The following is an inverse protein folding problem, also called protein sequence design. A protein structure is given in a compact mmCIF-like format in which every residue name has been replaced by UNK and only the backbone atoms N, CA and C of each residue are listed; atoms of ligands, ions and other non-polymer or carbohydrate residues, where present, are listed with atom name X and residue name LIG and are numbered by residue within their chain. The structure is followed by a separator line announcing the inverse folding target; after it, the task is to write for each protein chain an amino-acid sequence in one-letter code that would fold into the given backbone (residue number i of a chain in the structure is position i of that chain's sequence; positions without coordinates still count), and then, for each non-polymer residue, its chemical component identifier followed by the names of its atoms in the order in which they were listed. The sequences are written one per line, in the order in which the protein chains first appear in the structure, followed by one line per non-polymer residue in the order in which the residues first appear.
data_IF_317590077093
#
_entry.id   IF_317590077093
#
_cell.length_a   1.000
_cell.length_b   1.000
_cell.length_c   1.000
_cell.angle_alpha   90.00
_cell.angle_beta   90.00
_cell.angle_gamma   90.00
#
_symmetry.space_group_name_H-M   'P 1'
#
loop_
_entity.id
_entity.type
_entity.pdbx_description
1 polymer ?
#
# COMPACT_ATOMS: atom_id res chain seq x y z
N UNK A 1 -15.61 -0.56 28.84
CA UNK A 1 -15.77 -1.41 27.84
C UNK A 1 -16.52 -1.16 26.45
N UNK A 2 -17.43 -0.43 26.36
CA UNK A 2 -18.60 -0.48 25.75
C UNK A 2 -17.47 0.71 24.39
N UNK A 3 -16.89 1.59 24.76
CA UNK A 3 -16.34 2.64 23.97
C UNK A 3 -15.73 2.28 22.70
N UNK A 4 -14.81 0.99 22.99
CA UNK A 4 -13.50 0.51 22.45
C UNK A 4 -14.81 -0.48 21.08
N UNK A 5 -15.85 -0.52 21.37
CA UNK A 5 -16.61 -1.13 20.07
C UNK A 5 -17.48 -0.23 19.22
N UNK A 6 -17.47 0.46 19.81
CA UNK A 6 -17.95 2.50 18.89
C UNK A 6 -16.64 2.82 18.19
N UNK A 7 -15.71 2.67 18.94
CA UNK A 7 -14.58 3.62 18.21
C UNK A 7 -14.04 2.74 17.47
N UNK A 8 -13.05 1.57 17.62
CA UNK A 8 -12.82 0.35 16.35
C UNK A 8 -12.89 0.53 15.79
N UNK A 9 -14.19 0.54 14.44
CA UNK A 9 -14.68 0.70 13.62
C UNK A 9 -14.19 2.35 12.75
N UNK A 10 -14.39 2.87 13.31
CA UNK A 10 -14.12 4.27 13.27
C UNK A 10 -12.80 4.64 12.79
N UNK A 11 -12.07 3.86 13.66
CA UNK A 11 -10.77 4.32 13.98
C UNK A 11 -9.74 3.31 12.61
N UNK A 12 -10.46 2.14 12.11
CA UNK A 12 -10.13 1.31 10.73
C UNK A 12 -10.43 1.92 9.92
N UNK A 13 -11.50 2.59 10.01
CA UNK A 13 -12.55 3.00 8.65
C UNK A 13 -11.36 3.61 7.47
N UNK A 14 -11.29 4.28 7.60
CA UNK A 14 -9.75 5.44 6.85
C UNK A 14 -8.35 4.58 6.95
N UNK A 15 -7.40 4.17 6.44
CA UNK A 15 -6.57 3.44 6.42
C UNK A 15 -5.35 4.38 5.36
N UNK A 16 -4.32 5.21 5.53
CA UNK A 16 -3.15 5.36 4.39
C UNK A 16 -1.94 4.69 5.00
N UNK A 17 -1.60 4.45 3.70
CA UNK A 17 -0.29 3.76 3.76
C UNK A 17 0.43 4.34 3.03
N UNK A 18 1.87 5.01 3.90
CA UNK A 18 2.82 6.15 2.97
C UNK A 18 4.05 5.50 2.81
N UNK A 19 4.31 4.25 3.63
CA UNK A 19 5.50 3.76 3.57
C UNK A 19 5.61 2.21 3.93
N UNK A 20 6.33 1.79 3.22
CA UNK A 20 6.67 -0.07 3.40
C UNK A 20 6.90 -0.38 4.63
N UNK A 21 7.21 -0.14 5.65
CA UNK A 21 6.96 -0.06 7.33
C UNK A 21 5.57 -0.45 7.64
N UNK A 22 4.76 0.78 7.12
CA UNK A 22 3.50 0.52 7.45
C UNK A 22 2.67 -0.23 6.81
N UNK A 23 2.56 -0.53 5.89
CA UNK A 23 1.93 -1.72 4.87
C UNK A 23 2.17 -3.05 5.59
N UNK A 24 3.65 -3.27 5.72
CA UNK A 24 4.27 -4.34 7.13
C UNK A 24 3.35 -4.67 8.07
N UNK A 25 3.35 -3.85 9.41
CA UNK A 25 2.59 -3.77 10.30
C UNK A 25 1.46 -3.96 9.97
N UNK A 26 0.75 -3.31 9.15
CA UNK A 26 -1.30 -3.64 9.14
C UNK A 26 -1.56 -4.67 8.45
N UNK A 27 -0.08 -5.47 7.62
CA UNK A 27 -0.31 -6.39 7.13
C UNK A 27 -0.35 -7.94 8.16
N UNK A 28 0.55 -7.56 9.40
CA UNK A 28 0.68 -8.44 10.09
C UNK A 28 0.03 -8.16 11.30
N UNK A 29 -1.02 -6.60 11.83
CA UNK A 29 -2.38 -6.37 12.19
C UNK A 29 -3.50 -7.65 11.55
N UNK A 30 -3.62 -7.39 10.22
CA UNK A 30 -4.95 -8.26 9.55
C UNK A 30 -4.69 -9.72 10.01
N UNK A 31 -3.57 -9.91 9.99
CA UNK A 31 -3.15 -11.50 9.84
C UNK A 31 -3.46 -12.13 11.79
N UNK A 32 -3.19 -11.21 12.25
CA UNK A 32 -3.30 -11.70 13.64
C UNK A 32 -5.14 -11.55 13.93
N UNK A 33 -5.63 -10.78 13.18
CA UNK A 33 -7.18 -10.08 13.93
C UNK A 33 -7.68 -10.06 12.56
N UNK A 34 -8.14 -10.64 11.76
CA UNK A 34 -8.76 -10.29 10.19
C UNK A 34 -10.05 -9.69 10.39
N UNK A 35 -10.64 -10.27 11.21
CA UNK A 35 -11.85 -9.12 11.18
C UNK A 35 -11.39 -7.65 11.42
N UNK A 36 -10.84 -6.92 11.77
CA UNK A 36 -10.45 -5.61 11.50
C UNK A 36 -10.14 -4.89 10.13
N UNK A 37 -9.82 -5.95 9.35
CA UNK A 37 -9.83 -5.60 7.96
C UNK A 37 -11.31 -5.01 7.16
N UNK A 38 -12.41 -5.74 8.27
CA UNK A 38 -13.69 -5.70 8.00
C UNK A 38 -14.04 -4.00 8.09
N UNK A 39 -13.69 -3.65 8.77
CA UNK A 39 -14.11 -2.10 9.34
C UNK A 39 -13.27 -1.30 8.20
N UNK A 40 -12.13 -1.31 7.30
CA UNK A 40 -11.70 -0.91 6.48
C UNK A 40 -12.20 -0.57 5.16
N UNK A 41 -12.76 0.61 4.90
CA UNK A 41 -13.51 1.56 3.98
C UNK A 41 -13.04 2.15 3.36
N UNK A 42 -12.12 2.85 3.41
CA UNK A 42 -11.36 3.60 2.83
C UNK A 42 -9.91 3.47 2.78
N UNK A 43 -8.96 3.00 1.58
CA UNK A 43 -7.87 2.72 1.36
C UNK A 43 -7.25 3.77 0.95
N UNK A 44 -6.17 4.55 1.64
CA UNK A 44 -5.24 5.47 0.27
C UNK A 44 -4.19 4.86 0.15
N UNK A 45 -3.00 4.67 -0.49
CA UNK A 45 -2.15 3.77 -0.50
C UNK A 45 -1.15 5.05 -1.83
N UNK A 46 -0.40 4.95 -1.04
CA UNK A 46 0.98 6.47 -2.04
C UNK A 46 2.28 5.54 -2.29
N UNK A 47 2.22 4.51 -3.14
CA UNK A 47 3.45 3.59 -4.03
C UNK A 47 2.59 2.25 -4.16
N UNK A 48 3.45 1.63 -4.78
CA UNK A 48 3.51 -0.26 -4.98
C UNK A 48 4.42 -0.87 -4.36
N UNK A 49 3.49 -1.24 -2.66
CA UNK A 49 4.20 -1.68 -1.78
C UNK A 49 4.59 -3.39 -1.62
N UNK A 50 4.02 -4.37 -2.86
CA UNK A 50 4.31 -5.14 -3.56
C UNK A 50 3.32 -6.54 -2.72
N UNK A 51 3.93 -7.84 -2.39
CA UNK A 51 3.57 -8.57 -1.34
C UNK A 51 2.83 -8.25 -0.24
N UNK A 52 2.64 -7.34 0.80
CA UNK A 52 2.41 -7.18 1.86
C UNK A 52 0.60 -6.02 1.09
N UNK A 53 0.90 -5.53 0.14
CA UNK A 53 -0.44 -4.88 -0.22
C UNK A 53 -1.85 -5.76 -0.97
N UNK A 54 -0.98 -6.98 -1.61
CA UNK A 54 -1.86 -8.29 -2.36
C UNK A 54 -2.54 -8.91 -0.62
N UNK A 55 -1.67 -8.84 0.39
CA UNK A 55 -1.85 -9.71 1.65
C UNK A 55 -3.23 -8.69 2.51
N UNK A 56 -2.98 -7.03 2.75
CA UNK A 56 -3.70 -6.28 2.74
C UNK A 56 -5.28 -6.17 2.21
N UNK A 57 -4.95 -6.53 0.83
CA UNK A 57 -6.51 -6.48 -0.11
C UNK A 57 -7.10 -7.54 0.03
N UNK A 58 -6.50 -8.52 0.26
CA UNK A 58 -7.20 -9.93 0.45
C UNK A 58 -7.89 -10.00 1.79
N UNK A 59 -7.56 -9.13 3.22
CA UNK A 59 -7.90 -9.40 4.28
C UNK A 59 -9.32 -8.02 4.41
N UNK A 60 -9.11 -7.01 3.56
CA UNK A 60 -10.21 -6.20 3.19
C UNK A 60 -11.28 -6.27 2.24
N UNK A 61 -12.27 -6.97 2.69
CA UNK A 61 -13.24 -7.49 1.47
C UNK A 61 -14.62 -6.17 0.86
N UNK A 62 -14.62 -5.03 2.33
CA UNK A 62 -15.51 -4.18 2.39
C UNK A 62 -14.98 -2.64 2.13
N UNK A 63 -13.99 -2.44 1.22
CA UNK A 63 -13.04 -1.46 0.88
C UNK A 63 -14.25 -0.60 -0.47
N UNK A 64 -14.75 0.15 0.03
CA UNK A 64 -15.62 1.20 -0.87
C UNK A 64 -14.71 1.84 -1.59
N UNK A 65 -13.48 2.61 -1.09
CA UNK A 65 -13.08 3.60 -1.67
C UNK A 65 -11.50 3.43 -2.26
N UNK A 66 -10.55 3.30 -3.28
CA UNK A 66 -9.06 3.22 -3.00
C UNK A 66 -9.02 4.44 -3.72
N UNK A 67 -7.99 5.10 -2.67
CA UNK A 67 -7.30 5.86 -3.56
C UNK A 67 -5.44 5.34 -4.08
N UNK A 68 -4.88 5.38 -4.86
CA UNK A 68 -3.55 5.24 -5.16
C UNK A 68 -3.14 6.21 -5.74
N UNK A 69 -1.65 6.69 -5.67
CA UNK A 69 -0.91 7.46 -6.02
C UNK A 69 0.58 6.62 -5.96
N UNK A 70 0.55 6.49 -7.20
CA UNK A 70 2.12 5.97 -7.93
C UNK A 70 2.40 6.78 -7.95
N UNK A 71 4.20 7.14 -7.43
CA UNK A 71 5.53 7.75 -8.27
C UNK A 71 5.47 6.59 -8.93
N UNK A 72 5.17 5.99 -10.12
CA UNK A 72 6.22 5.99 -11.26
C UNK A 72 7.49 6.35 -11.47
N UNK A 73 8.20 5.91 -10.61
CA UNK A 73 10.49 5.90 -10.76
C UNK A 73 10.16 5.01 -11.79
N UNK A 74 10.51 5.43 -12.75
CA UNK A 74 10.93 4.57 -14.23
C UNK A 74 12.39 4.34 -13.51
N UNK A 75 12.59 3.72 -12.87
CA UNK A 75 13.85 3.39 -12.42
C UNK A 75 13.97 1.63 -13.12
N UNK A 76 13.49 1.41 -14.38
CA UNK A 76 14.08 0.82 -15.28
C UNK A 76 14.99 1.77 -16.12
N UNK A 77 15.84 1.93 -16.37
CA UNK A 77 16.77 1.86 -17.82
C UNK A 77 16.73 0.67 -17.97
N UNK A 78 15.85 0.71 -19.41
CA UNK A 78 15.98 -0.48 -20.07
C UNK A 78 17.74 -0.34 -20.61
N UNK A 79 18.02 -1.48 -19.84
CA UNK A 79 19.91 -1.71 -19.95
C UNK A 79 19.59 -2.70 -21.41
N UNK A 80 19.54 -1.46 -22.37
CA UNK A 80 20.01 -1.60 -23.34
C UNK A 80 21.18 -1.26 -23.81
N UNK A 81 22.35 -1.88 -23.48
CA UNK A 81 23.88 -1.56 -23.00
C UNK A 81 24.14 -1.36 -24.86
N UNK A 82 23.69 -0.65 -25.45
CA UNK A 82 23.89 -0.63 -27.24
C UNK A 82 23.29 0.78 -27.81
N UNK A 83 23.42 2.08 -27.54
CA UNK A 83 23.80 2.37 -28.27
C UNK A 83 23.72 4.66 -27.78
N UNK A 84 25.19 4.42 -27.28
CA UNK A 84 25.78 5.77 -27.18
C UNK A 84 26.77 6.02 -28.37
N UNK A 85 26.44 6.10 -29.52
CA UNK A 85 27.50 6.73 -30.24
C UNK A 85 28.30 7.34 -29.62
N UNK A 86 29.70 7.33 -29.17
CA UNK A 86 30.82 8.06 -28.84
C UNK A 86 30.05 9.50 -29.23
N UNK A 87 30.17 10.50 -28.51
CA UNK A 87 29.98 11.65 -29.09
C UNK A 87 31.61 12.13 -28.33
N UNK A 88 32.30 12.35 -29.43
CA UNK A 88 33.73 13.06 -29.01
C UNK A 88 33.75 14.22 -28.63
N UNK A 89 34.13 14.73 -27.71
CA UNK A 89 34.16 16.11 -27.24
C UNK A 89 35.37 16.77 -27.59
N UNK A 90 36.06 17.50 -27.84
CA UNK A 90 37.29 18.12 -28.30
C UNK A 90 38.02 18.67 -26.95
#
# INVERSE_FOLDING_TARGET
KSWLRVATPLLYSVVIIRSKARAQALQATLQGAPELGRFVKKLRVEGGFGKPMHSILRNTPNVTDIFVSLQLRAADSPIWPCLRPAVDQP
#
